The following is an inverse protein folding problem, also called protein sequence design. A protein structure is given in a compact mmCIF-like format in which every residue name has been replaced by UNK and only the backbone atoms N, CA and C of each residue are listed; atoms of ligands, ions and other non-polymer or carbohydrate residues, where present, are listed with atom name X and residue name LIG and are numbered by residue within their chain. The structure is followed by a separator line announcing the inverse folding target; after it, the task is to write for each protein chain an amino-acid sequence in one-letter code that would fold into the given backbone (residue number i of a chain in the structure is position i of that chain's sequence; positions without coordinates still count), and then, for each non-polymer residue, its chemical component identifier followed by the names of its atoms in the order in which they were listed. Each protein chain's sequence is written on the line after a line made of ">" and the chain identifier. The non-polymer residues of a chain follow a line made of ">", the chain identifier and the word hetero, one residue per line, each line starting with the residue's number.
data_IF_083671322817
#
_entry.id   IF_083671322817
#
_cell.length_a   1.000
_cell.length_b   1.000
_cell.length_c   1.000
_cell.angle_alpha   90.00
_cell.angle_beta   90.00
_cell.angle_gamma   90.00
#
_symmetry.space_group_name_H-M   'P 1'
#
loop_
_entity.id
_entity.type
_entity.pdbx_description
1 polymer ?
#
# COMPACT_ATOMS: atom_id res chain seq x y z
N UNK A 1 -20.58 -8.10 18.71
CA UNK A 1 -19.99 -9.43 18.06
C UNK A 1 -20.66 -10.22 17.53
N UNK A 2 -20.83 -10.44 16.16
CA UNK A 2 -21.80 -11.54 15.65
C UNK A 2 -20.48 -12.17 14.52
N UNK A 3 -20.93 -13.89 15.32
CA UNK A 3 -20.23 -14.72 14.48
C UNK A 3 -21.22 -15.24 13.19
N UNK A 4 -20.76 -15.80 12.29
CA UNK A 4 -21.31 -16.38 11.27
C UNK A 4 -20.25 -18.06 10.93
N UNK A 5 -21.67 -18.57 10.79
CA UNK A 5 -20.91 -19.87 10.09
C UNK A 5 -20.75 -20.02 8.94
N UNK A 6 -19.78 -20.91 8.13
CA UNK A 6 -20.15 -21.17 6.68
C UNK A 6 -20.94 -22.44 6.54
N UNK A 7 -22.16 -21.54 6.42
CA UNK A 7 -23.05 -22.94 6.16
C UNK A 7 -23.84 -22.21 5.86
N UNK A 8 -24.07 -22.69 4.17
CA UNK A 8 -25.59 -22.03 3.26
C UNK A 8 -26.79 -23.17 3.42
N UNK A 9 -27.60 -22.66 3.28
CA UNK A 9 -29.01 -23.19 3.22
C UNK A 9 -29.47 -23.34 1.74
N UNK A 10 -30.71 -24.03 1.09
CA UNK A 10 -31.23 -24.20 -0.37
C UNK A 10 -32.33 -23.42 0.30
N UNK A 11 -33.78 -23.19 -0.67
CA UNK A 11 -34.42 -22.03 -0.63
C UNK A 11 -35.36 -23.57 0.09
N UNK A 12 -35.19 -25.35 -0.67
CA UNK A 12 -35.88 -26.50 0.23
C UNK A 12 -35.64 -26.85 1.70
N UNK A 13 -34.26 -25.85 2.05
CA UNK A 13 -33.78 -26.10 3.61
C UNK A 13 -32.40 -27.25 3.43
N UNK A 14 -31.79 -27.64 2.84
CA UNK A 14 -30.73 -28.65 2.52
C UNK A 14 -29.67 -27.48 2.88
N UNK A 15 -28.81 -27.98 3.57
CA UNK A 15 -27.83 -27.38 4.11
C UNK A 15 -26.10 -27.67 3.18
N UNK A 16 -25.53 -26.76 3.61
CA UNK A 16 -24.72 -26.50 2.29
C UNK A 16 -23.21 -26.35 2.84
N UNK A 17 -22.07 -27.06 2.90
CA UNK A 17 -20.52 -26.44 3.67
C UNK A 17 -20.43 -25.73 3.12
N UNK A 18 -19.61 -24.38 3.02
CA UNK A 18 -19.31 -23.27 1.88
C UNK A 18 -18.04 -23.09 2.53
N UNK A 19 -16.89 -22.26 1.55
CA UNK A 19 -15.95 -21.93 2.10
C UNK A 19 -16.55 -20.36 3.20
N UNK A 20 -15.23 -20.39 4.45
CA UNK A 20 -15.48 -19.30 5.33
C UNK A 20 -14.61 -18.67 4.50
N UNK A 21 -13.54 -18.27 3.70
CA UNK A 21 -12.99 -17.35 2.90
C UNK A 21 -14.30 -16.43 2.41
N UNK A 22 -15.27 -17.21 1.35
CA UNK A 22 -16.26 -16.66 0.55
C UNK A 22 -17.30 -16.32 1.22
N UNK A 23 -17.47 -17.10 2.25
CA UNK A 23 -18.78 -16.09 3.12
C UNK A 23 -18.06 -14.34 3.71
N UNK A 24 -16.80 -14.72 4.15
CA UNK A 24 -16.31 -13.45 4.95
C UNK A 24 -16.35 -12.65 3.93
N UNK A 25 -15.76 -12.95 2.99
CA UNK A 25 -15.59 -11.85 1.60
C UNK A 25 -16.80 -11.39 1.17
N UNK A 26 -17.34 -12.41 0.95
CA UNK A 26 -19.46 -11.51 0.74
C UNK A 26 -20.30 -10.90 1.84
N UNK A 27 -20.19 -11.42 3.25
CA UNK A 27 -20.58 -10.36 3.83
C UNK A 27 -19.86 -8.99 4.28
N UNK A 28 -18.30 -9.10 4.08
CA UNK A 28 -17.80 -7.55 4.10
C UNK A 28 -17.90 -6.69 3.11
N UNK A 29 -18.09 -7.58 1.49
CA UNK A 29 -19.24 -6.92 0.90
C UNK A 29 -20.14 -5.85 0.82
N UNK A 30 -20.76 -6.95 1.22
CA UNK A 30 -22.88 -6.61 1.85
C UNK A 30 -23.12 -5.85 3.08
N UNK A 31 -22.12 -5.68 3.82
CA UNK A 31 -21.63 -4.38 4.53
C UNK A 31 -20.88 -3.12 4.30
N UNK A 32 -20.53 -3.12 3.31
CA UNK A 32 -19.64 -2.02 3.01
C UNK A 32 -18.29 -1.86 3.74
N UNK A 33 -17.95 -2.68 4.04
CA UNK A 33 -16.83 -3.03 5.40
C UNK A 33 -15.51 -2.24 5.19
N UNK A 34 -15.36 -1.60 5.95
CA UNK A 34 -13.98 -0.62 5.36
C UNK A 34 -12.72 -1.70 5.41
N UNK A 35 -12.61 -2.68 5.66
CA UNK A 35 -11.47 -4.07 6.17
C UNK A 35 -11.92 -5.02 6.76
N UNK A 36 -11.34 -6.17 5.68
CA UNK A 36 -11.76 -7.55 6.01
C UNK A 36 -10.27 -7.68 6.16
N UNK A 37 -10.06 -8.99 7.62
CA UNK A 37 -8.70 -9.50 7.96
C UNK A 37 -9.22 -11.04 7.98
N UNK A 38 -8.13 -11.42 7.14
CA UNK A 38 -8.21 -13.02 7.02
C UNK A 38 -6.82 -13.62 7.50
N UNK A 39 -7.32 -14.21 8.36
CA UNK A 39 -5.96 -15.22 9.87
C UNK A 39 -5.47 -16.74 9.08
N UNK A 40 -4.61 -15.94 8.25
CA UNK A 40 -4.06 -17.42 7.55
C UNK A 40 -2.79 -18.29 7.88
N UNK A 41 -2.29 -19.47 7.66
CA UNK A 41 -0.75 -19.53 7.75
C UNK A 41 0.44 -19.24 7.35
N UNK A 42 0.12 -18.54 6.82
CA UNK A 42 1.73 -17.93 6.33
C UNK A 42 1.52 -16.47 6.61
N UNK A 43 2.87 -15.40 6.33
CA UNK A 43 2.99 -14.01 7.01
C UNK A 43 2.50 -12.91 5.91
N UNK A 44 2.09 -13.42 4.44
CA UNK A 44 1.72 -13.12 3.58
C UNK A 44 2.58 -13.44 2.38
N UNK A 45 2.64 -12.39 1.60
CA UNK A 45 3.34 -12.22 0.16
C UNK A 45 4.84 -12.31 0.44
N UNK A 46 5.50 -13.62 0.21
CA UNK A 46 6.63 -13.24 0.38
C UNK A 46 7.85 -12.88 -1.32
N UNK A 47 8.55 -11.85 -1.07
CA UNK A 47 9.48 -11.72 -2.19
C UNK A 47 10.35 -12.47 -2.60
N UNK A 48 10.69 -12.24 -4.00
CA UNK A 48 12.23 -13.04 -4.23
C UNK A 48 13.70 -12.60 -2.77
N UNK A 49 13.22 -11.55 -2.05
CA UNK A 49 14.25 -11.60 -1.74
C UNK A 49 14.20 -12.30 -0.57
N UNK A 50 13.10 -12.87 0.05
CA UNK A 50 12.73 -13.31 1.32
C UNK A 50 12.17 -12.15 2.22
N UNK A 51 11.13 -11.38 1.80
CA UNK A 51 10.80 -10.12 2.48
C UNK A 51 9.08 -10.23 2.56
N UNK A 52 8.53 -9.87 3.32
CA UNK A 52 6.88 -9.50 2.97
C UNK A 52 6.62 -8.50 2.25
N UNK A 53 5.65 -8.84 1.15
CA UNK A 53 5.46 -7.22 0.37
C UNK A 53 4.26 -7.05 0.97
N UNK A 54 4.16 -5.99 1.74
CA UNK A 54 3.21 -5.28 2.48
C UNK A 54 1.92 -4.52 2.07
N UNK A 55 1.98 -4.26 0.62
CA UNK A 55 0.69 -3.86 -0.38
C UNK A 55 0.87 -4.51 -1.65
N UNK A 56 -0.98 -4.40 -1.95
CA UNK A 56 -0.77 -4.90 -3.51
C UNK A 56 -1.79 -4.70 -3.78
N UNK A 57 -1.95 -4.51 -5.36
CA UNK A 57 -3.44 -4.35 -5.97
C UNK A 57 -3.55 -5.61 -6.19
N UNK A 58 -5.15 -5.32 -6.78
CA UNK A 58 -5.94 -6.82 -6.74
C UNK A 58 -5.00 -7.62 -8.38
N UNK A 59 -4.97 -6.60 -9.03
CA UNK A 59 -4.04 -7.11 -10.41
C UNK A 59 -2.71 -8.03 -9.86
N UNK A 60 -2.01 -7.30 -9.25
CA UNK A 60 -0.72 -8.04 -8.75
C UNK A 60 -0.94 -8.94 -7.82
N UNK A 61 -1.95 -9.09 -6.55
CA UNK A 61 -2.80 -10.30 -6.21
C UNK A 61 -2.56 -11.39 -7.21
N UNK A 62 -3.36 -11.15 -8.47
CA UNK A 62 -3.93 -12.15 -9.56
C UNK A 62 -2.43 -12.70 -9.60
N UNK A 63 -1.54 -11.99 -10.24
CA UNK A 63 -0.55 -12.86 -10.96
C UNK A 63 0.07 -13.61 -10.18
N UNK A 64 -0.15 -12.92 -8.62
CA UNK A 64 1.04 -13.37 -7.93
C UNK A 64 0.21 -15.17 -7.17
N UNK A 65 -1.23 -15.08 -7.03
CA UNK A 65 -2.22 -16.36 -7.23
C UNK A 65 -1.65 -17.26 -8.09
N UNK A 66 -1.95 -16.95 -9.66
CA UNK A 66 -1.58 -17.56 -10.81
C UNK A 66 -0.34 -18.21 -10.50
N UNK A 67 0.55 -17.70 -10.07
CA UNK A 67 2.00 -18.47 -9.64
C UNK A 67 1.75 -18.99 -8.67
N UNK A 68 1.12 -19.09 -7.80
CA UNK A 68 1.02 -20.38 -6.49
C UNK A 68 0.44 -21.64 -7.17
N UNK A 69 -0.80 -21.27 -8.12
CA UNK A 69 -1.63 -22.57 -8.76
C UNK A 69 -0.83 -23.43 -9.78
N UNK A 70 -0.06 -22.02 -10.26
CA UNK A 70 0.93 -23.56 -11.67
C UNK A 70 2.20 -23.99 -10.75
N UNK A 71 2.61 -23.74 -9.41
CA UNK A 71 3.39 -24.58 -8.73
C UNK A 71 2.66 -25.20 -7.81
N UNK A 72 1.85 -25.82 -8.04
CA UNK A 72 0.62 -26.80 -7.35
C UNK A 72 0.72 -26.58 -5.28
N UNK A 73 1.05 -25.47 -5.08
CA UNK A 73 1.12 -25.03 -3.83
C UNK A 73 -0.56 -24.64 -3.20
N UNK A 74 -1.56 -25.40 -3.62
CA UNK A 74 -2.71 -25.46 -2.97
C UNK A 74 -3.25 -25.87 -1.50
N UNK A 75 -1.71 -26.72 -1.08
CA UNK A 75 -1.74 -27.98 0.32
C UNK A 75 -2.15 -26.67 1.49
N UNK A 76 -1.72 -25.64 1.53
CA UNK A 76 -1.87 -24.48 2.47
C UNK A 76 -3.41 -24.00 2.58
N UNK A 77 -4.03 -23.97 1.66
CA UNK A 77 -5.10 -23.12 1.79
C UNK A 77 -5.21 -21.71 1.00
N UNK A 78 -3.75 -21.08 0.98
CA UNK A 78 -3.00 -19.87 0.97
C UNK A 78 -4.38 -19.15 -0.50
N UNK A 79 -4.16 -20.17 -1.43
CA UNK A 79 -4.84 -19.42 -2.88
C UNK A 79 -6.52 -19.34 -2.27
N UNK A 80 -6.87 -19.77 -1.28
CA UNK A 80 -8.61 -19.22 -0.92
C UNK A 80 -8.57 -18.02 -0.47
N UNK A 81 -7.25 -17.61 0.21
CA UNK A 81 -7.65 -16.64 1.00
C UNK A 81 -7.61 -15.15 0.18
N UNK A 82 -6.18 -15.62 -0.96
CA UNK A 82 -5.83 -14.52 -1.94
C UNK A 82 -7.51 -14.41 -2.92
N UNK A 83 -8.33 -15.41 -3.39
CA UNK A 83 -8.95 -15.25 -3.91
C UNK A 83 -10.33 -14.44 -3.35
N UNK A 84 -10.31 -14.60 -1.62
CA UNK A 84 -11.20 -14.03 -1.08
C UNK A 84 -11.01 -12.62 -1.13
N UNK A 85 -9.48 -12.50 -0.61
CA UNK A 85 -9.18 -11.12 -0.45
C UNK A 85 -9.31 -9.91 -1.86
N UNK A 86 -8.96 -10.62 -3.14
CA UNK A 86 -9.13 -9.86 -4.27
C UNK A 86 -10.64 -9.68 -4.34
N UNK A 87 -11.36 -10.44 -4.50
CA UNK A 87 -12.99 -10.89 -4.35
C UNK A 87 -13.57 -9.54 -3.79
N UNK A 88 -13.47 -9.36 -2.53
CA UNK A 88 -13.17 -8.56 -1.55
C UNK A 88 -13.17 -7.11 -2.16
N UNK A 89 -11.94 -6.68 -2.49
CA UNK A 89 -11.32 -5.30 -2.94
C UNK A 89 -12.70 -4.86 -4.13
N UNK A 90 -12.62 -6.02 -4.80
CA UNK A 90 -13.34 -5.77 -6.56
C UNK A 90 -14.54 -5.25 -6.06
N UNK A 91 -15.27 -6.13 -4.93
CA UNK A 91 -16.56 -6.02 -4.63
C UNK A 91 -16.68 -4.37 -4.04
N UNK A 92 -15.99 -3.61 -3.44
CA UNK A 92 -16.03 -2.76 -2.62
C UNK A 92 -15.27 -2.42 -1.43
N UNK A 93 -14.96 -3.56 -1.46
CA UNK A 93 -14.32 -3.27 0.39
C UNK A 93 -12.63 -2.47 0.02
N UNK A 94 -12.46 -1.33 1.00
CA UNK A 94 -11.57 -0.91 0.66
C UNK A 94 -9.86 -1.44 0.73
N UNK A 95 -9.52 -2.64 1.68
CA UNK A 95 -8.60 -2.81 2.40
C UNK A 95 -9.36 -4.30 2.88
N UNK A 96 -7.97 -5.35 2.31
CA UNK A 96 -7.74 -7.11 2.85
C UNK A 96 -7.06 -7.02 3.41
N UNK A 97 -6.94 -8.02 4.44
CA UNK A 97 -5.50 -7.67 5.01
C UNK A 97 -5.20 -9.09 5.09
N UNK A 98 -4.02 -9.83 4.75
CA UNK A 98 -3.85 -11.65 4.82
C UNK A 98 -2.78 -11.07 6.01
N UNK A 99 -3.22 -11.76 7.67
CA UNK A 99 -2.15 -11.62 8.54
C UNK A 99 -2.02 -13.30 9.08
N UNK A 100 -1.05 -13.32 9.37
CA UNK A 100 -0.78 -14.64 10.06
C UNK A 100 -1.07 -14.87 11.85
N UNK A 101 -1.92 -16.73 12.01
CA UNK A 101 -2.11 -15.96 13.20
C UNK A 101 -1.18 -16.99 13.96
N UNK A 102 0.17 -17.40 13.29
CA UNK A 102 1.47 -17.72 14.11
C UNK A 102 2.18 -16.53 14.95
N UNK A 103 1.79 -15.42 14.42
CA UNK A 103 2.42 -14.45 14.93
C UNK A 103 1.62 -13.89 16.23
N UNK A 104 2.39 -14.00 17.80
CA UNK A 104 1.90 -13.19 18.85
C UNK A 104 1.39 -11.84 18.49
N UNK A 105 0.59 -11.07 18.45
CA UNK A 105 -0.05 -9.71 18.51
C UNK A 105 -0.33 -9.29 17.22
N UNK A 106 -0.40 -10.16 16.09
CA UNK A 106 -0.24 -10.00 14.87
C UNK A 106 -1.68 -9.04 14.41
N UNK A 107 -2.59 -9.20 14.91
CA UNK A 107 -3.79 -8.10 14.84
C UNK A 107 -3.31 -6.94 15.30
N UNK A 108 -2.95 -6.79 16.19
CA UNK A 108 -2.54 -5.43 17.02
C UNK A 108 -1.64 -5.13 16.26
N UNK A 109 -0.17 -5.36 15.66
CA UNK A 109 0.22 -5.01 14.69
C UNK A 109 -0.26 -4.10 13.54
N UNK A 110 -1.54 -5.16 12.79
CA UNK A 110 -1.49 -4.84 11.35
C UNK A 110 -2.74 -3.73 11.40
N UNK A 111 -3.16 -3.81 12.99
CA UNK A 111 -4.58 -2.76 13.16
C UNK A 111 -3.73 -1.27 13.44
N UNK A 112 -2.54 -1.38 13.92
CA UNK A 112 -1.95 -0.03 14.87
C UNK A 112 -0.95 0.42 14.28
N UNK A 113 -0.54 -0.55 13.72
CA UNK A 113 1.02 0.14 13.46
C UNK A 113 0.52 0.40 11.92
N UNK A 114 1.59 1.57 10.78
CA UNK A 114 1.44 1.96 10.07
C UNK A 114 1.54 0.98 8.65
N UNK A 115 2.60 -0.18 8.91
CA UNK A 115 2.66 -0.68 7.95
C UNK A 115 2.35 -2.50 7.99
N UNK A 116 1.74 -2.42 9.40
CA UNK A 116 1.21 -4.32 9.46
C UNK A 116 2.60 -4.45 9.58
N UNK A 117 1.87 -5.94 9.63
CA UNK A 117 2.97 -7.08 9.90
C UNK A 117 2.86 -8.05 8.69
N UNK A 118 1.59 -8.27 7.90
CA UNK A 118 0.96 -8.97 6.62
C UNK A 118 0.98 -8.75 5.70
N UNK A 119 0.31 -8.91 4.34
CA UNK A 119 -0.15 -8.33 3.55
C UNK A 119 -1.35 -7.62 3.16
N UNK A 120 -1.37 -6.40 2.60
CA UNK A 120 -2.74 -6.11 2.48
C UNK A 120 -2.98 -6.00 1.23
N UNK A 121 -4.63 -6.06 0.19
CA UNK A 121 -4.89 -5.79 -1.25
C UNK A 121 -5.61 -4.74 -0.87
N UNK A 122 -4.68 -3.54 -1.81
CA UNK A 122 -5.79 -2.09 -1.66
C UNK A 122 -6.35 -2.24 -2.72
N UNK A 123 -7.72 -1.46 -2.63
CA UNK A 123 -8.32 -0.89 -4.09
C UNK A 123 -7.58 0.23 -4.05
N UNK A 124 -7.37 0.86 -3.83
CA UNK A 124 -6.69 2.24 -4.29
C UNK A 124 -5.34 2.36 -3.21
N UNK A 125 -4.18 2.51 -3.55
CA UNK A 125 -3.18 3.26 -2.87
C UNK A 125 -3.63 3.85 -1.94
N UNK A 126 -2.69 3.53 -0.60
CA UNK A 126 -3.05 4.75 0.65
C UNK A 126 -1.88 5.70 0.36
N UNK A 127 -1.38 5.40 -0.28
CA UNK A 127 -0.15 6.84 -0.91
C UNK A 127 -0.35 7.26 -2.06
N UNK A 128 -0.64 8.52 -2.50
CA UNK A 128 -1.15 8.93 -3.33
C UNK A 128 0.17 10.11 -3.81
N UNK A 129 0.97 9.60 -5.50
CA UNK A 129 1.91 10.71 -5.42
C UNK A 129 0.93 11.50 -6.40
N UNK A 130 1.05 13.22 -6.39
CA UNK A 130 0.52 14.14 -7.09
C UNK A 130 1.90 15.51 -7.04
N UNK A 131 1.44 16.52 -7.60
CA UNK A 131 2.45 17.33 -7.51
C UNK A 131 1.65 18.53 -6.21
N UNK A 132 2.78 19.20 -5.44
CA UNK A 132 2.17 19.95 -4.21
C UNK A 132 1.79 20.93 -4.86
N UNK A 133 1.20 21.30 -3.52
CA UNK A 133 0.54 23.19 -3.59
C UNK A 133 1.20 23.54 -2.17
N UNK A 134 0.38 24.85 -2.13
CA UNK A 134 0.27 25.78 -1.13
C UNK A 134 0.36 25.50 0.03
N UNK A 135 -0.30 24.32 0.53
CA UNK A 135 -0.66 23.57 1.73
C UNK A 135 -0.18 22.76 2.36
N UNK A 136 1.03 22.25 1.24
CA UNK A 136 1.76 21.18 1.71
C UNK A 136 3.32 21.34 2.16
N UNK A 137 3.71 22.91 2.09
CA UNK A 137 4.98 23.50 2.43
C UNK A 137 4.82 22.91 3.94
N UNK A 138 4.56 23.08 5.02
CA UNK A 138 4.22 22.80 6.30
C UNK A 138 5.49 21.24 6.26
N UNK A 139 4.13 20.25 5.50
CA UNK A 139 4.74 19.07 5.88
C UNK A 139 6.03 18.72 4.79
N UNK A 140 6.54 19.13 3.89
CA UNK A 140 7.95 19.51 3.35
C UNK A 140 8.70 19.63 3.80
N UNK A 141 8.91 20.98 4.69
CA UNK A 141 9.69 21.45 5.54
C UNK A 141 9.86 20.17 6.62
N UNK A 142 8.97 19.58 7.36
CA UNK A 142 9.02 18.51 8.57
C UNK A 142 9.80 17.51 7.96
N UNK A 143 9.64 17.15 6.73
CA UNK A 143 10.38 16.14 6.03
C UNK A 143 11.66 16.27 5.61
N UNK A 144 11.97 17.63 5.48
CA UNK A 144 13.02 17.78 4.77
C UNK A 144 14.32 18.27 5.97
N UNK A 145 14.15 19.39 6.83
CA UNK A 145 14.48 19.26 7.78
C UNK A 145 15.44 18.94 8.72
N UNK A 146 15.07 17.70 8.73
CA UNK A 146 16.17 16.86 9.04
C UNK A 146 17.14 16.39 8.37
N UNK A 147 17.32 16.51 7.24
CA UNK A 147 18.19 15.95 6.80
C UNK A 147 18.70 17.29 6.06
N UNK A 148 18.02 18.47 6.21
CA UNK A 148 19.23 20.48 5.53
C UNK A 148 20.41 20.02 7.63
N UNK A 149 19.51 19.68 8.68
CA UNK A 149 20.21 19.48 9.60
C UNK A 149 21.80 18.48 9.78
N UNK A 150 21.63 18.03 8.99
CA UNK A 150 22.38 16.80 8.58
C UNK A 150 23.25 17.24 7.96
N UNK A 151 23.23 18.69 6.68
CA UNK A 151 23.61 18.59 5.98
C UNK A 151 23.37 17.54 4.43
N UNK A 152 22.62 17.18 4.41
CA UNK A 152 22.38 16.03 3.73
C UNK A 152 21.74 16.52 2.50
N UNK A 153 20.68 17.58 2.76
CA UNK A 153 19.69 18.33 2.02
C UNK A 153 20.70 20.63 1.77
N UNK A 154 20.43 20.92 0.69
CA UNK A 154 20.71 22.43 0.95
C UNK A 154 19.31 22.74 1.61
N UNK A 155 20.02 23.80 2.53
CA UNK A 155 19.11 24.80 3.42
C UNK A 155 17.63 25.60 2.60
N UNK A 156 16.59 25.25 2.57
CA UNK A 156 15.58 26.25 1.91
C UNK A 156 14.87 26.83 3.15
N UNK A 157 14.18 27.90 2.54
CA UNK A 157 13.54 29.23 3.55
C UNK A 157 11.87 28.69 3.24
N UNK A 158 11.15 29.20 3.68
CA UNK A 158 9.93 28.54 3.30
C UNK A 158 9.12 29.67 2.19
N UNK A 159 9.94 30.63 2.08
CA UNK A 159 9.51 31.94 0.46
C UNK A 159 10.15 31.08 -0.24
N UNK A 160 10.96 30.33 -0.37
CA UNK A 160 11.77 30.13 -1.42
C UNK A 160 10.92 28.66 -1.92
N UNK A 161 10.24 27.70 -0.82
CA UNK A 161 9.38 26.70 -1.31
C UNK A 161 7.94 27.31 -2.19
N UNK A 162 7.68 28.54 -1.50
CA UNK A 162 6.33 29.01 -1.48
C UNK A 162 6.32 29.27 -3.29
N UNK A 163 8.10 29.78 -3.67
CA UNK A 163 7.86 30.51 -5.22
C UNK A 163 8.03 29.06 -5.71
N UNK A 164 9.07 27.80 -5.55
CA UNK A 164 9.12 26.91 -6.24
C UNK A 164 8.09 25.57 -5.83
N UNK A 165 7.00 25.75 -5.52
CA UNK A 165 6.12 24.86 -5.23
C UNK A 165 5.82 24.20 -6.40
N UNK A 166 5.89 24.41 -7.54
CA UNK A 166 4.97 23.93 -8.79
C UNK A 166 6.27 23.14 -9.66
N UNK A 167 7.17 22.97 -8.66
CA UNK A 167 8.33 22.02 -9.38
C UNK A 167 8.12 21.08 -8.08
N UNK A 168 7.40 20.78 -7.21
CA UNK A 168 7.54 19.80 -6.43
C UNK A 168 6.32 18.70 -6.87
N UNK A 169 6.96 17.22 -5.88
CA UNK A 169 6.10 16.44 -6.38
C UNK A 169 5.69 15.66 -4.90
N UNK A 170 5.50 15.30 -4.42
CA UNK A 170 5.31 14.17 -2.99
C UNK A 170 4.28 12.96 -3.34
N UNK A 171 5.00 12.29 -2.52
CA UNK A 171 4.21 11.10 -1.87
C UNK A 171 3.47 11.68 -0.38
N UNK A 172 2.09 11.05 -0.13
CA UNK A 172 1.18 11.42 0.41
C UNK A 172 0.29 10.46 0.64
N UNK A 173 0.66 10.07 2.51
CA UNK A 173 -0.41 8.86 3.06
C UNK A 173 -1.07 9.22 4.57
N UNK A 174 -2.26 8.93 4.41
CA UNK A 174 -2.92 9.16 5.47
C UNK A 174 -3.06 10.60 6.02
N UNK A 175 -2.76 11.71 4.87
CA UNK A 175 -2.31 13.58 5.39
C UNK A 175 -1.56 13.20 5.53
N UNK A 176 -0.15 12.35 6.11
CA UNK A 176 1.41 12.89 6.10
C UNK A 176 1.84 12.91 4.73
N UNK A 177 2.89 13.96 4.31
CA UNK A 177 4.12 14.03 3.13
C UNK A 177 4.94 12.65 3.70
N UNK A 178 5.12 11.71 3.02
CA UNK A 178 6.51 10.43 3.18
C UNK A 178 7.11 10.33 2.35
N UNK A 179 7.49 11.34 1.21
CA UNK A 179 8.28 11.53 0.19
C UNK A 179 8.19 12.58 -0.16
N UNK A 180 9.50 13.27 -0.76
CA UNK A 180 8.88 14.44 -1.93
C UNK A 180 10.40 14.68 -3.03
N UNK A 181 10.57 15.09 -3.74
CA UNK A 181 11.16 15.86 -4.74
C UNK A 181 10.87 16.63 -5.09
N UNK A 182 12.33 17.71 -6.24
CA UNK A 182 12.24 18.72 -7.01
C UNK A 182 12.22 18.37 -8.59
N UNK A 183 11.73 18.57 -9.43
CA UNK A 183 12.01 19.08 -10.73
C UNK A 183 12.37 20.02 -11.25
N UNK A 184 13.54 20.47 -11.76
CA UNK A 184 13.59 21.74 -12.56
C UNK A 184 14.20 22.01 -13.56
N UNK A 185 13.19 21.38 -14.76
CA UNK A 185 13.52 22.18 -16.75
C UNK A 185 14.20 22.89 -16.72
N UNK A 186 15.40 22.07 -17.47
CA UNK A 186 15.86 23.29 -18.72
C UNK A 186 15.65 23.30 -19.95
N UNK A 187 14.69 24.01 -19.94
CA UNK A 187 13.81 23.56 -21.82
C UNK A 187 14.79 23.83 -22.97
N UNK A 188 15.57 24.39 -22.95
CA UNK A 188 17.20 25.15 -23.97
C UNK A 188 17.71 23.76 -23.86
N UNK A 189 18.40 22.96 -23.00
CA UNK A 189 19.06 22.45 -23.01
C UNK A 189 18.50 20.95 -23.14
N UNK A 190 17.28 20.63 -23.25
CA UNK A 190 16.67 19.25 -23.09
C UNK A 190 16.87 18.47 -22.08
N UNK A 191 17.05 18.98 -20.53
CA UNK A 191 17.38 18.48 -19.41
C UNK A 191 16.76 19.38 -18.20
N UNK A 192 16.70 18.13 -17.05
CA UNK A 192 16.04 18.37 -16.39
C UNK A 192 16.63 17.79 -14.86
N UNK A 193 17.20 18.88 -13.58
CA UNK A 193 17.52 18.33 -12.34
C UNK A 193 16.36 18.48 -11.41
N UNK A 194 16.88 16.79 -11.10
CA UNK A 194 16.02 16.33 -9.59
C UNK A 194 16.40 16.61 -8.63
N UNK A 195 15.90 17.49 -7.93
CA UNK A 195 16.55 17.92 -5.66
C UNK A 195 15.91 17.81 -5.02
N UNK A 196 15.81 17.60 -4.18
CA UNK A 196 15.24 17.95 -2.94
C UNK A 196 15.04 16.17 -2.34
N UNK A 197 15.35 15.20 -2.85
CA UNK A 197 14.73 13.55 -3.12
C UNK A 197 14.81 13.53 -1.58
N UNK A 198 13.80 13.09 -0.91
CA UNK A 198 13.65 12.95 0.46
C UNK A 198 12.11 11.70 0.77
N UNK A 199 12.87 11.09 1.96
CA UNK A 199 12.16 10.10 2.29
C UNK A 199 12.03 9.94 3.79
N UNK A 200 10.71 9.64 4.28
CA UNK A 200 10.37 9.94 6.12
C UNK A 200 10.98 8.38 6.27
N UNK A 201 11.38 9.10 7.54
CA UNK A 201 12.85 7.30 7.69
C UNK A 201 11.98 6.19 8.10
N UNK A 202 10.79 6.34 8.91
CA UNK A 202 9.94 4.86 9.08
C UNK A 202 9.34 4.24 7.53
N UNK A 203 9.40 5.26 6.28
CA UNK A 203 9.04 4.36 5.34
C UNK A 203 10.20 4.57 4.33
N UNK A 204 11.70 4.58 4.70
CA UNK A 204 12.53 4.34 3.30
C UNK A 204 12.94 2.24 3.22
N UNK A 205 11.94 1.34 4.22
CA UNK A 205 12.57 0.29 3.45
C UNK A 205 11.72 -0.54 2.88
N UNK A 206 10.32 0.25 1.72
CA UNK A 206 9.53 -0.39 0.62
C UNK A 206 10.11 0.55 -0.30
N UNK A 207 10.85 0.10 -1.17
CA UNK A 207 11.56 0.84 -2.43
C UNK A 207 10.76 2.31 -2.96
N UNK A 208 10.25 3.10 -1.58
CA UNK A 208 9.80 4.51 -2.11
C UNK A 208 11.03 5.44 -2.83
N UNK A 209 11.62 5.71 -2.12
CA UNK A 209 12.55 6.23 -2.68
C UNK A 209 13.12 6.30 -4.66
N UNK A 210 12.97 4.84 -4.59
CA UNK A 210 13.32 3.94 -6.19
C UNK A 210 11.85 4.70 -6.66
N UNK A 211 10.35 4.35 -6.05
CA UNK A 211 9.35 4.89 -6.93
C UNK A 211 9.13 6.12 -7.24
N UNK A 212 9.44 6.90 -6.10
CA UNK A 212 9.84 8.33 -6.87
C UNK A 212 10.46 9.21 -7.53
N UNK A 213 11.96 8.34 -7.73
CA UNK A 213 12.64 8.47 -9.16
C UNK A 213 11.85 8.37 -10.35
N UNK A 214 11.70 6.95 -10.29
CA UNK A 214 10.88 6.69 -11.55
C UNK A 214 9.69 7.41 -12.07
N UNK A 215 8.86 7.92 -10.94
CA UNK A 215 7.86 8.90 -11.38
C UNK A 215 8.18 10.38 -11.68
N UNK A 216 9.03 10.82 -11.33
CA UNK A 216 9.75 12.09 -11.42
C UNK A 216 10.36 12.03 -13.16
N UNK A 217 11.25 10.93 -13.14
CA UNK A 217 12.27 10.54 -14.57
C UNK A 217 10.64 10.50 -15.74
N UNK A 218 9.58 9.98 -15.49
CA UNK A 218 8.38 9.73 -15.88
C UNK A 218 8.08 10.70 -16.67
N UNK A 219 7.72 11.87 -15.83
CA UNK A 219 7.25 13.46 -15.57
C UNK A 219 7.97 14.10 -16.31
N UNK A 220 9.83 13.73 -16.54
CA UNK A 220 10.72 14.69 -17.06
C UNK A 220 11.06 14.37 -18.86
N UNK A 221 10.66 13.21 -19.01
CA UNK A 221 10.14 12.33 -20.48
C UNK A 221 9.01 12.93 -20.93
N UNK A 222 7.98 13.29 -20.43
CA UNK A 222 6.41 14.00 -20.74
C UNK A 222 6.50 15.25 -21.65
#
# INVERSE_FOLDING_TARGET
>A
IVLISPLGFSVTGESFSVSSEEVASKVAIALNANKLISFCSHQGVINEKGEVVPELFPEQAEEYLTRLEELGDDSSGTARYFRSAIAACRGGVPRSHLVSYREDGALVQELFTRDGIGTQIVRHSAEQARQASIDDIGGILDLIRPLEAEGILVKRSREQLEMQIDNFFIIERDGMIISCAALYPFKEEAMAEMACVAVHPEYRSSNRGDRMVSQIEDLARS
#
